data_IF_798353501007
#
_entry.id   IF_798353501007
#
_cell.length_a   1.000
_cell.length_b   1.000
_cell.length_c   1.000
_cell.angle_alpha   90.00
_cell.angle_beta   90.00
_cell.angle_gamma   90.00
#
_symmetry.space_group_name_H-M   'P 1'
#
loop_
_entity.id
_entity.type
_entity.pdbx_description
1 polymer ?
#
# COMPACT_ATOMS: atom_id res chain seq x y z
N UNK A 1 -16.35 -34.25 19.30
CA UNK A 1 -15.76 -33.46 18.09
C UNK A 1 -14.88 -32.36 18.73
N UNK A 2 -13.88 -32.29 18.88
CA UNK A 2 -13.21 -30.99 19.44
C UNK A 2 -13.28 -29.83 18.44
N UNK A 3 -13.71 -28.61 18.93
CA UNK A 3 -14.15 -27.67 17.72
C UNK A 3 -12.01 -26.72 17.78
N UNK A 4 -11.31 -27.22 17.16
CA UNK A 4 -10.56 -25.92 17.12
C UNK A 4 -10.41 -24.97 17.08
N UNK A 5 -9.76 -24.18 18.13
CA UNK A 5 -10.36 -22.69 18.03
C UNK A 5 -9.88 -22.03 16.63
N UNK A 6 -10.73 -21.00 15.87
CA UNK A 6 -11.12 -19.95 14.85
C UNK A 6 -9.27 -19.14 15.34
N UNK A 7 -8.71 -20.03 14.42
CA UNK A 7 -7.67 -18.78 13.81
C UNK A 7 -8.15 -17.59 13.85
N UNK A 8 -7.74 -16.71 15.01
CA UNK A 8 -8.64 -15.07 15.08
C UNK A 8 -8.08 -14.33 13.68
N UNK A 9 -8.94 -14.03 13.06
CA UNK A 9 -8.52 -13.54 11.51
C UNK A 9 -8.57 -11.81 12.03
N UNK A 10 -7.41 -11.80 12.59
CA UNK A 10 -7.16 -10.17 13.32
C UNK A 10 -7.62 -9.16 11.29
N UNK A 11 -8.09 -8.41 11.28
CA UNK A 11 -8.17 -7.11 10.46
C UNK A 11 -7.24 -6.14 11.02
N UNK A 12 -5.89 -6.02 9.98
CA UNK A 12 -5.35 -4.87 10.67
C UNK A 12 -5.85 -3.69 9.80
N UNK A 13 -6.22 -2.80 10.28
CA UNK A 13 -6.44 -1.43 9.13
C UNK A 13 -5.44 -0.22 9.53
N UNK A 14 -5.11 -0.10 7.82
CA UNK A 14 -4.31 1.26 8.22
C UNK A 14 -4.84 2.55 7.63
N UNK A 15 -5.42 3.32 8.08
CA UNK A 15 -5.97 4.92 7.72
C UNK A 15 -5.19 5.15 6.64
N UNK A 16 -5.36 6.06 5.95
CA UNK A 16 -4.93 6.85 4.87
C UNK A 16 -5.38 7.85 5.06
N UNK A 17 -4.49 8.82 5.29
CA UNK A 17 -4.74 10.48 5.49
C UNK A 17 -5.03 10.75 4.07
N UNK A 18 -6.36 11.82 3.75
CA UNK A 18 -6.71 12.34 2.81
C UNK A 18 -6.29 13.10 1.76
N UNK A 19 -4.87 13.67 2.23
CA UNK A 19 -4.16 14.03 1.19
C UNK A 19 -3.33 13.30 0.43
N UNK A 20 -3.31 11.88 0.73
CA UNK A 20 -2.49 10.83 0.52
C UNK A 20 -3.68 9.98 -0.60
N UNK A 21 -4.96 10.31 -0.90
CA UNK A 21 -6.22 9.25 -1.34
C UNK A 21 -5.53 9.04 -2.75
N UNK A 22 -5.24 9.83 -3.43
CA UNK A 22 -4.98 9.68 -5.03
C UNK A 22 -3.77 8.65 -5.46
N UNK A 23 -3.04 8.79 -4.30
CA UNK A 23 -1.93 7.58 -4.09
C UNK A 23 -2.55 6.13 -3.81
N UNK A 24 -3.27 5.94 -3.39
CA UNK A 24 -3.88 4.48 -2.66
C UNK A 24 -4.15 3.82 -3.87
N UNK A 25 -4.44 3.81 -4.78
CA UNK A 25 -5.15 2.81 -6.32
C UNK A 25 -3.32 2.31 -6.16
N UNK A 26 -2.55 3.02 -6.78
CA UNK A 26 -1.15 2.61 -6.85
C UNK A 26 -0.48 1.87 -5.73
N UNK A 27 -0.60 2.91 -4.43
CA UNK A 27 0.12 2.01 -3.44
C UNK A 27 -0.44 0.45 -3.55
N UNK A 28 -1.80 0.50 -3.65
CA UNK A 28 -2.44 -0.90 -3.36
C UNK A 28 -1.73 -2.25 -4.40
N UNK A 29 -1.37 -1.91 -5.56
CA UNK A 29 -0.80 -2.64 -6.94
C UNK A 29 0.48 -3.35 -6.08
N UNK A 30 1.35 -2.25 -5.07
CA UNK A 30 2.51 -2.55 -4.80
C UNK A 30 2.32 -3.65 -3.66
N UNK A 31 1.45 -3.52 -2.69
CA UNK A 31 0.95 -4.09 -1.68
C UNK A 31 0.25 -5.30 -1.86
N UNK A 32 -0.35 -5.75 -2.86
CA UNK A 32 -0.75 -6.98 -3.42
C UNK A 32 0.59 -7.80 -4.39
N UNK A 33 1.41 -7.53 -4.84
CA UNK A 33 2.44 -7.80 -5.56
C UNK A 33 3.37 -8.25 -4.16
N UNK A 34 3.69 -7.64 -3.42
CA UNK A 34 4.79 -7.77 -1.89
C UNK A 34 4.00 -8.87 -0.98
N UNK A 35 2.84 -8.92 -0.68
CA UNK A 35 1.51 -9.55 -0.20
C UNK A 35 0.54 -11.05 -1.29
N UNK A 36 1.50 -11.50 -1.72
CA UNK A 36 0.41 -12.29 -2.55
C UNK A 36 -0.93 -13.22 -1.75
N UNK A 37 -0.27 -13.74 -0.62
CA UNK A 37 -1.19 -15.19 0.06
C UNK A 37 -2.68 -13.88 1.03
N UNK A 38 -2.06 -12.58 1.05
CA UNK A 38 -3.05 -11.80 1.71
C UNK A 38 -4.06 -11.23 0.98
N UNK A 39 -5.28 -11.54 1.70
CA UNK A 39 -6.28 -10.59 0.79
C UNK A 39 -6.35 -9.10 1.26
N UNK A 40 -6.18 -8.27 0.21
CA UNK A 40 -5.89 -6.69 0.69
C UNK A 40 -7.13 -5.91 0.15
N UNK A 41 -7.91 -5.57 1.41
CA UNK A 41 -8.91 -4.39 0.49
C UNK A 41 -8.82 -3.17 0.89
N UNK A 42 -9.26 -2.32 0.17
CA UNK A 42 -9.62 -0.65 0.02
C UNK A 42 -11.27 -0.15 0.79
N UNK A 43 -11.00 0.31 1.66
CA UNK A 43 -12.57 1.38 2.58
C UNK A 43 -12.65 2.35 2.51
N UNK A 44 -13.65 3.29 1.85
CA UNK A 44 -13.64 4.63 2.72
C UNK A 44 -12.13 5.18 3.16
N UNK A 45 -11.00 5.22 2.57
CA UNK A 45 -9.87 5.79 3.34
C UNK A 45 -9.51 5.18 3.88
N UNK A 46 -9.14 3.73 4.08
CA UNK A 46 -8.69 3.18 5.09
C UNK A 46 -7.89 1.41 3.83
N UNK A 47 -7.12 1.08 4.03
CA UNK A 47 -6.54 0.08 3.19
C UNK A 47 -6.07 -1.13 4.65
N UNK A 48 -7.39 -2.21 4.42
CA UNK A 48 -7.74 -3.17 5.43
C UNK A 48 -6.67 -4.74 4.48
N UNK A 49 -6.03 -5.30 5.59
CA UNK A 49 -5.69 -6.95 5.33
C UNK A 49 -6.22 -7.91 6.42
N UNK A 50 -6.78 -8.78 6.24
CA UNK A 50 -7.12 -9.96 6.63
C UNK A 50 -6.06 -11.12 7.02
N UNK A 51 -5.40 -10.85 8.07
CA UNK A 51 -4.35 -11.20 8.27
C UNK A 51 -4.39 -12.70 9.07
N UNK A 52 -4.60 -14.39 8.10
CA UNK A 52 -4.37 -15.17 8.25
C UNK A 52 -3.16 -15.65 9.73
N UNK A 53 -2.27 -14.36 9.79
CA UNK A 53 -0.74 -14.84 10.44
C UNK A 53 0.32 -14.60 8.98
N UNK A 54 -0.34 -14.10 7.81
CA UNK A 54 0.15 -14.13 6.76
C UNK A 54 1.28 -12.85 6.99
N UNK A 55 1.28 -12.11 8.07
CA UNK A 55 2.05 -10.64 8.12
C UNK A 55 1.77 -10.00 9.29
N UNK A 56 3.22 -9.50 10.32
CA UNK A 56 3.25 -8.88 11.12
C UNK A 56 2.11 -7.46 11.09
N UNK A 57 1.27 -7.20 12.02
CA UNK A 57 0.65 -5.87 12.02
C UNK A 57 1.58 -4.58 11.74
N UNK A 58 2.61 -4.40 12.50
CA UNK A 58 3.60 -3.31 12.34
C UNK A 58 4.40 -3.27 10.84
N UNK A 59 4.77 -4.50 9.79
CA UNK A 59 5.73 -4.42 8.76
C UNK A 59 4.21 -4.04 7.87
N UNK A 60 3.43 -4.47 8.13
CA UNK A 60 2.05 -4.11 7.20
C UNK A 60 1.73 -2.75 7.36
N UNK A 61 2.04 -2.27 8.24
CA UNK A 61 1.59 -0.86 8.48
C UNK A 61 2.74 0.22 7.63
N UNK A 62 3.86 0.10 8.31
CA UNK A 62 4.95 0.40 7.76
C UNK A 62 5.31 0.57 6.37
N UNK A 63 4.48 -0.59 5.65
CA UNK A 63 4.72 -0.68 3.96
C UNK A 63 3.30 0.25 3.34
N UNK A 64 2.54 -0.36 3.82
CA UNK A 64 1.34 0.76 2.94
C UNK A 64 1.16 2.18 3.27
N UNK A 65 2.15 2.19 4.50
CA UNK A 65 2.83 4.36 4.66
C UNK A 65 3.96 4.42 3.38
N UNK A 66 5.05 3.36 3.59
CA UNK A 66 6.18 3.75 2.65
C UNK A 66 5.56 3.96 1.08
N UNK A 67 4.69 2.92 0.58
CA UNK A 67 4.00 3.13 -0.68
C UNK A 67 3.35 4.34 -0.86
N UNK A 68 3.05 4.63 0.22
CA UNK A 68 1.61 6.04 -0.15
C UNK A 68 2.69 7.27 -0.65
N UNK A 69 3.54 6.93 0.33
CA UNK A 69 4.71 8.34 0.22
C UNK A 69 5.59 8.20 -0.61
N UNK A 70 5.67 7.05 -1.48
CA UNK A 70 7.00 6.99 -2.74
C UNK A 70 6.16 7.00 -3.47
N UNK A 71 4.28 6.77 -4.05
CA UNK A 71 3.81 7.14 -5.03
C UNK A 71 3.67 8.63 -4.93
N UNK A 72 3.34 9.46 -3.83
CA UNK A 72 3.64 10.82 -3.42
C UNK A 72 4.71 11.28 -4.24
N UNK A 73 5.47 11.20 -4.08
CA UNK A 73 6.54 11.78 -4.41
C UNK A 73 6.85 11.22 -6.14
N UNK A 74 6.74 10.34 -6.31
CA UNK A 74 6.91 9.46 -7.56
C UNK A 74 6.23 10.86 -8.37
N UNK A 75 4.64 11.00 -8.16
CA UNK A 75 3.82 11.77 -8.70
C UNK A 75 4.08 13.14 -8.84
N UNK A 76 4.81 13.68 -7.70
CA UNK A 76 5.04 15.36 -7.68
C UNK A 76 6.45 15.39 -8.26
N UNK A 77 6.71 14.45 -8.52
CA UNK A 77 8.14 14.82 -9.57
C UNK A 77 8.34 14.32 -10.48
N UNK A 78 7.27 13.54 -10.79
CA UNK A 78 7.33 13.13 -12.34
C UNK A 78 7.52 14.18 -13.77
N UNK A 79 6.93 15.20 -13.71
CA UNK A 79 7.10 16.20 -14.70
C UNK A 79 8.25 16.44 -14.88
N UNK A 80 8.53 17.00 -13.57
CA UNK A 80 10.31 17.59 -13.26
C UNK A 80 11.23 17.03 -13.90
N UNK A 81 11.26 15.69 -13.51
CA UNK A 81 12.42 14.75 -14.09
C UNK A 81 12.16 14.31 -15.65
N UNK A 82 10.91 14.11 -15.95
CA UNK A 82 10.30 14.07 -17.72
C UNK A 82 11.27 15.42 -18.54
N UNK A 83 10.90 16.46 -18.12
CA UNK A 83 11.67 17.87 -18.46
C UNK A 83 12.90 17.86 -18.77
N UNK A 84 13.95 17.32 -17.21
CA UNK A 84 15.26 17.17 -17.47
C UNK A 84 16.01 16.03 -18.11
N UNK A 85 14.95 14.93 -18.40
CA UNK A 85 15.28 13.94 -19.30
C UNK A 85 15.63 14.27 -20.33
N UNK A 86 14.35 15.06 -20.93
CA UNK A 86 13.78 16.01 -22.47
C UNK A 86 15.20 16.69 -22.71
N UNK A 87 15.47 17.69 -21.88
CA UNK A 87 16.59 18.69 -22.43
C UNK A 87 18.07 18.08 -22.57
N UNK A 88 18.65 16.89 -21.64
CA UNK A 88 19.08 15.91 -21.85
C UNK A 88 19.63 15.06 -23.67
N UNK A 89 18.01 14.55 -23.89
CA UNK A 89 18.30 13.92 -25.01
C UNK A 89 17.99 14.57 -26.03
N UNK A 90 17.32 15.77 -25.98
CA UNK A 90 17.08 16.54 -27.59
C UNK A 90 18.29 17.38 -27.89
N UNK A 91 19.31 17.59 -27.32
CA UNK A 91 20.23 18.49 -27.39
C UNK A 91 21.06 17.35 -28.42
#
# INVERSE_FOLDING_TARGET
MTKLPHATDVDVVVEIPLQFGKYADAAMLRLQVLYPACRIARQDGEISVRSSGCIAEDQFRKDVLHFLYREKIYTETLTMRQALVAAVTTS
#
